data_IF_943602047160
#
_entry.id   IF_943602047160
#
_cell.length_a   1.000
_cell.length_b   1.000
_cell.length_c   1.000
_cell.angle_alpha   90.00
_cell.angle_beta   90.00
_cell.angle_gamma   90.00
#
_symmetry.space_group_name_H-M   'P 1'
#
loop_
_entity.id
_entity.type
_entity.pdbx_description
1 polymer ?
#
# COMPACT_ATOMS: atom_id res chain seq x y z
N UNK A 1 -2.62 13.74 10.70
CA UNK A 1 -3.83 13.86 11.84
C UNK A 1 -3.03 13.55 12.84
N UNK A 2 -3.81 13.51 14.21
CA UNK A 2 -3.41 13.27 15.42
C UNK A 2 -4.33 12.71 16.87
N UNK A 3 -3.83 11.05 17.57
CA UNK A 3 -4.81 10.48 18.18
C UNK A 3 -4.04 10.62 19.66
N UNK A 4 -4.54 11.25 20.76
CA UNK A 4 -3.88 11.27 21.92
C UNK A 4 -4.54 10.67 22.97
N UNK A 5 -3.52 9.99 23.94
CA UNK A 5 -4.10 9.24 24.92
C UNK A 5 -4.02 10.25 26.18
N UNK A 6 -5.34 10.47 27.15
CA UNK A 6 -5.06 11.00 28.22
C UNK A 6 -5.70 10.24 29.33
N UNK A 7 -5.45 10.56 30.59
CA UNK A 7 -6.11 10.14 32.18
C UNK A 7 -7.63 10.91 31.72
N UNK A 8 -8.19 9.84 32.05
CA UNK A 8 -9.78 10.13 32.29
C UNK A 8 -9.56 11.00 33.79
N UNK A 9 -10.74 12.20 34.05
CA UNK A 9 -10.97 13.06 35.10
C UNK A 9 -11.46 12.04 36.11
N UNK A 10 -12.31 10.93 35.66
CA UNK A 10 -12.87 10.11 37.01
C UNK A 10 -12.88 8.76 35.89
N UNK A 11 -12.71 7.51 36.77
CA UNK A 11 -13.01 6.23 36.38
C UNK A 11 -14.70 6.16 36.04
N UNK A 12 -14.61 5.53 34.71
CA UNK A 12 -15.78 4.79 34.00
C UNK A 12 -16.35 3.50 34.29
N UNK A 13 -17.28 3.24 34.83
CA UNK A 13 -17.74 1.56 34.88
C UNK A 13 -18.56 1.32 34.06
N UNK A 14 -18.02 0.42 33.37
CA UNK A 14 -19.09 0.14 31.66
C UNK A 14 -19.27 -1.50 31.74
N UNK A 15 -20.57 -1.52 32.53
CA UNK A 15 -21.41 -3.33 32.33
C UNK A 15 -21.10 -3.63 30.51
N UNK A 16 -20.51 -4.91 30.44
CA UNK A 16 -20.03 -5.31 29.34
C UNK A 16 -19.54 -7.03 29.29
N UNK A 17 -19.86 -7.42 28.33
CA UNK A 17 -19.59 -9.33 28.16
C UNK A 17 -19.48 -9.75 29.86
N UNK A 18 -20.81 -9.31 30.06
CA UNK A 18 -21.14 -10.03 31.65
C UNK A 18 -20.26 -9.61 32.61
N UNK A 19 -19.02 -8.74 32.75
CA UNK A 19 -18.37 -8.30 33.58
C UNK A 19 -18.79 -6.42 34.18
N UNK A 20 -18.03 -6.07 35.13
CA UNK A 20 -17.65 -4.59 35.44
C UNK A 20 -16.14 -4.54 34.85
N UNK A 21 -16.24 -3.66 34.02
CA UNK A 21 -14.94 -3.29 33.23
C UNK A 21 -15.07 -1.21 33.67
N UNK A 22 -13.75 -1.54 34.32
CA UNK A 22 -13.01 0.34 34.79
C UNK A 22 -12.46 0.83 33.38
N UNK A 23 -12.45 1.87 33.24
CA UNK A 23 -11.92 2.28 32.27
C UNK A 23 -11.34 3.52 32.65
N UNK A 24 -10.36 3.98 32.54
CA UNK A 24 -9.63 4.98 33.56
C UNK A 24 -8.74 5.90 32.37
N UNK A 25 -8.20 5.45 31.03
CA UNK A 25 -7.28 5.78 30.46
C UNK A 25 -8.42 6.21 28.99
N UNK A 26 -8.11 7.97 28.09
CA UNK A 26 -8.72 7.79 27.52
C UNK A 26 -7.99 7.36 25.78
N UNK A 27 -8.74 6.89 24.92
CA UNK A 27 -7.69 6.60 23.80
C UNK A 27 -8.51 7.33 22.78
N UNK A 28 -8.35 7.07 21.06
CA UNK A 28 -9.20 7.82 20.31
C UNK A 28 -8.94 6.82 19.17
N UNK A 29 -10.52 6.48 18.30
CA UNK A 29 -10.51 6.12 17.17
C UNK A 29 -11.30 6.79 16.05
N UNK A 30 -10.13 6.72 14.69
CA UNK A 30 -10.67 7.27 13.20
C UNK A 30 -11.13 5.85 12.83
N UNK A 31 -12.14 6.19 12.05
CA UNK A 31 -12.93 4.90 11.21
C UNK A 31 -12.87 5.81 9.74
N UNK A 32 -12.60 4.65 8.79
CA UNK A 32 -12.83 5.73 7.49
C UNK A 32 -14.98 5.41 7.12
N UNK A 33 -14.94 6.61 5.91
CA UNK A 33 -16.50 6.56 5.97
C UNK A 33 -16.94 5.26 4.87
N UNK A 34 -15.51 4.95 3.72
CA UNK A 34 -16.17 3.88 2.79
C UNK A 34 -15.38 2.86 3.83
N UNK A 35 -15.71 1.06 2.72
CA UNK A 35 -15.11 0.15 3.03
C UNK A 35 -14.02 0.25 2.32
N UNK A 36 -12.56 -0.12 2.25
CA UNK A 36 -12.17 -0.66 1.16
C UNK A 36 -11.65 -2.21 1.32
N UNK A 37 -11.33 -2.97 0.23
CA UNK A 37 -11.42 -4.15 -0.58
C UNK A 37 -10.27 -4.61 -1.79
N UNK A 38 -9.45 -5.88 -1.42
CA UNK A 38 -8.55 -6.03 -2.23
C UNK A 38 -7.51 -4.81 -2.75
N UNK A 39 -6.64 -4.24 -2.27
CA UNK A 39 -5.68 -3.66 -2.40
C UNK A 39 -4.64 -3.13 -1.97
N UNK A 40 -3.60 -2.08 -2.18
CA UNK A 40 -2.61 -1.76 -1.43
C UNK A 40 -3.21 -0.84 -0.60
N UNK A 41 -2.85 -0.33 0.37
CA UNK A 41 -2.57 0.31 1.70
C UNK A 41 -1.66 0.91 2.61
N UNK A 42 -1.33 2.12 2.80
CA UNK A 42 0.00 2.22 3.69
C UNK A 42 -0.14 3.65 4.01
N UNK A 43 0.14 3.99 5.72
CA UNK A 43 0.46 5.07 6.63
C UNK A 43 1.47 5.30 6.91
N UNK A 44 1.91 6.47 6.89
CA UNK A 44 3.20 7.27 7.30
C UNK A 44 2.82 7.50 9.11
N UNK A 45 3.32 7.00 9.72
CA UNK A 45 2.64 7.07 11.43
C UNK A 45 3.70 7.12 12.75
N UNK A 46 4.05 7.55 13.18
CA UNK A 46 4.94 7.76 14.60
C UNK A 46 3.90 7.65 15.57
N UNK A 47 4.67 6.38 16.25
CA UNK A 47 3.69 6.10 17.39
C UNK A 47 3.95 6.91 18.97
N UNK A 48 3.00 7.10 19.47
CA UNK A 48 3.62 7.40 20.64
C UNK A 48 4.15 6.75 22.13
N UNK A 49 4.96 7.55 22.27
CA UNK A 49 5.81 7.31 22.94
C UNK A 49 5.81 6.70 24.41
N UNK A 50 4.11 5.65 24.74
CA UNK A 50 3.34 5.37 25.78
C UNK A 50 3.12 3.81 25.37
N UNK A 51 3.04 3.16 25.95
CA UNK A 51 1.96 1.55 26.05
C UNK A 51 1.00 1.76 25.15
N UNK A 52 0.16 2.87 24.62
CA UNK A 52 -0.54 3.11 24.00
C UNK A 52 -0.72 2.12 22.67
N UNK A 53 -1.48 2.07 21.97
CA UNK A 53 -1.11 1.67 20.54
C UNK A 53 -1.50 2.61 19.70
N UNK A 54 -0.33 2.28 18.55
CA UNK A 54 -0.56 2.95 17.25
C UNK A 54 -1.02 1.65 16.30
N UNK A 55 -2.28 1.78 15.74
CA UNK A 55 -2.69 1.18 14.72
C UNK A 55 -3.11 1.16 13.30
N UNK A 56 -2.74 0.89 12.55
CA UNK A 56 -3.48 0.45 11.25
C UNK A 56 -3.95 -0.46 10.44
N UNK A 57 -5.47 -1.16 10.79
CA UNK A 57 -5.97 -2.25 10.58
C UNK A 57 -7.21 -1.93 9.90
N UNK A 58 -7.93 -3.07 9.73
CA UNK A 58 -9.31 -3.57 9.05
C UNK A 58 -9.75 -4.43 9.38
N UNK A 59 -11.25 -3.82 9.21
CA UNK A 59 -12.20 -4.85 10.09
C UNK A 59 -13.76 -4.82 9.49
N UNK A 60 -14.46 -5.28 9.45
CA UNK A 60 -15.97 -5.66 9.18
C UNK A 60 -16.52 -4.85 10.43
N UNK A 61 -17.88 -4.53 10.13
CA UNK A 61 -18.40 -3.93 11.21
C UNK A 61 -19.84 -5.25 11.44
N UNK A 62 -19.28 -5.87 12.87
CA UNK A 62 -20.42 -7.39 12.74
C UNK A 62 -19.54 -7.88 12.55
N UNK A 63 -21.40 -9.35 12.85
CA UNK A 63 -20.34 -10.54 12.24
C UNK A 63 -21.52 -11.11 11.11
N UNK A 64 -21.17 -11.47 10.29
CA UNK A 64 -21.76 -12.76 9.38
C UNK A 64 -22.24 -14.03 9.68
N UNK A 65 -23.36 -14.28 7.94
CA UNK A 65 -24.02 -15.44 9.03
C UNK A 65 -22.41 -16.60 8.60
N UNK A 66 -22.43 -17.87 8.62
CA UNK A 66 -21.24 -18.78 9.24
C UNK A 66 -21.52 -19.67 7.81
N UNK A 67 -20.62 -20.96 7.57
CA UNK A 67 -20.77 -22.15 6.73
C UNK A 67 -21.83 -22.51 7.11
N UNK A 68 -22.34 -23.22 8.41
CA UNK A 68 -23.44 -23.88 9.03
C UNK A 68 -24.77 -23.17 9.34
N UNK A 69 -24.60 -21.62 8.74
CA UNK A 69 -26.43 -20.99 9.13
C UNK A 69 -26.42 -21.14 10.30
N UNK A 70 -26.10 -21.86 11.71
CA UNK A 70 -26.16 -21.34 13.18
C UNK A 70 -24.74 -20.23 13.61
N UNK A 71 -23.39 -20.47 12.97
CA UNK A 71 -22.53 -19.81 12.82
C UNK A 71 -22.15 -18.85 12.57
N UNK A 72 -21.02 -17.55 13.28
CA UNK A 72 -21.15 -16.26 12.35
C UNK A 72 -19.51 -16.36 12.41
N UNK A 73 -18.99 -15.17 11.42
CA UNK A 73 -17.70 -14.58 11.74
C UNK A 73 -17.76 -13.09 10.87
N UNK A 74 -16.73 -12.49 11.77
CA UNK A 74 -15.97 -11.19 11.51
C UNK A 74 -14.79 -11.20 11.00
N UNK A 75 -13.91 -9.79 10.47
CA UNK A 75 -12.84 -9.99 10.01
C UNK A 75 -11.83 -9.21 10.53
N UNK A 76 -10.74 -9.08 10.47
CA UNK A 76 -9.63 -8.39 10.97
C UNK A 76 -8.60 -8.59 10.30
N UNK A 77 -8.09 -7.57 9.64
CA UNK A 77 -6.41 -7.56 9.56
C UNK A 77 -5.40 -6.74 9.74
N UNK A 78 -5.03 -6.55 10.39
CA UNK A 78 -3.72 -5.53 11.34
C UNK A 78 -2.46 -6.02 10.31
N UNK A 79 -2.51 -4.51 9.61
CA UNK A 79 -1.34 -4.07 8.58
C UNK A 79 -0.29 -3.61 9.90
N UNK A 80 -0.94 -3.03 10.97
CA UNK A 80 0.39 -2.77 12.04
C UNK A 80 -0.25 -2.14 13.06
N UNK A 81 -0.21 -3.05 13.90
CA UNK A 81 0.12 -2.69 15.57
C UNK A 81 1.64 -2.91 16.53
N UNK A 82 1.85 -1.48 16.86
CA UNK A 82 2.99 -1.49 17.73
C UNK A 82 2.43 -0.46 19.52
N UNK A 83 3.33 -0.67 20.35
CA UNK A 83 3.51 0.23 20.94
C UNK A 83 4.93 1.38 21.01
N UNK A 84 4.95 2.29 21.36
CA UNK A 84 6.36 3.28 21.37
C UNK A 84 7.10 3.01 22.68
N UNK A 85 6.55 2.53 23.60
CA UNK A 85 7.37 2.36 24.66
C UNK A 85 7.63 0.72 24.99
N UNK A 86 9.19 0.64 25.26
CA UNK A 86 9.66 -0.74 26.09
C UNK A 86 9.13 -0.75 27.16
N UNK A 87 9.72 -2.05 27.96
CA UNK A 87 9.76 -2.62 29.76
C UNK A 87 9.86 -3.53 29.74
N UNK A 88 9.30 -4.27 31.13
CA UNK A 88 9.71 -5.15 30.93
C UNK A 88 8.01 -5.91 31.38
N UNK A 89 8.05 -6.46 30.24
CA UNK A 89 6.49 -7.02 29.87
C UNK A 89 6.65 -8.01 29.21
N UNK A 90 5.25 -9.16 29.00
CA UNK A 90 5.54 -9.55 28.12
C UNK A 90 4.97 -9.61 26.40
N UNK A 91 4.34 -8.46 26.03
CA UNK A 91 4.03 -8.10 24.95
C UNK A 91 5.30 -6.81 24.73
N UNK A 92 6.90 -6.44 25.42
CA UNK A 92 7.69 -6.04 25.10
C UNK A 92 8.06 -5.47 23.50
N UNK A 93 7.88 -6.81 22.90
CA UNK A 93 8.16 -6.73 21.29
C UNK A 93 7.54 -6.19 20.09
N UNK A 94 6.29 -5.61 20.99
CA UNK A 94 5.31 -4.11 20.62
C UNK A 94 6.01 -2.95 20.31
N UNK A 95 7.05 -2.81 20.65
CA UNK A 95 7.87 -1.57 20.48
C UNK A 95 8.67 -1.53 19.76
N UNK A 96 8.87 -2.15 19.42
CA UNK A 96 9.82 -1.98 18.22
C UNK A 96 9.26 -2.82 16.45
N UNK A 97 9.57 -1.89 15.59
CA UNK A 97 8.97 -2.11 14.39
C UNK A 97 7.59 -2.65 14.10
N UNK A 98 7.17 -3.12 13.39
CA UNK A 98 5.62 -3.63 13.13
C UNK A 98 5.52 -5.07 13.09
N UNK A 99 4.07 -4.85 13.89
CA UNK A 99 3.64 -6.48 14.24
C UNK A 99 2.27 -6.27 13.55
N UNK A 100 1.73 -6.89 12.54
CA UNK A 100 1.07 -7.46 11.22
C UNK A 100 0.19 -8.69 12.03
N UNK A 101 -0.92 -9.23 11.65
CA UNK A 101 -2.00 -10.66 12.30
C UNK A 101 -3.25 -10.34 11.64
N UNK A 102 -4.02 -11.60 11.16
CA UNK A 102 -5.25 -11.60 10.44
C UNK A 102 -5.88 -12.48 11.80
N UNK A 103 -7.21 -11.37 11.94
CA UNK A 103 -8.09 -11.67 12.94
C UNK A 103 -9.83 -12.72 12.01
N UNK A 104 -9.98 -13.65 12.67
CA UNK A 104 -11.07 -14.66 12.05
C UNK A 104 -11.59 -14.85 13.17
N UNK A 105 -12.48 -13.68 13.71
CA UNK A 105 -13.71 -13.88 14.50
C UNK A 105 -14.71 -14.71 14.24
N UNK A 106 -15.06 -16.16 14.76
CA UNK A 106 -15.83 -16.93 14.42
C UNK A 106 -16.46 -17.17 15.69
N UNK A 107 -17.47 -17.46 15.72
CA UNK A 107 -18.91 -17.69 16.99
C UNK A 107 -19.59 -18.61 16.23
N UNK A 108 -19.19 -20.46 17.16
CA UNK A 108 -19.94 -21.27 16.74
C UNK A 108 -21.13 -21.28 16.87
N UNK A 109 -21.86 -22.78 16.35
CA UNK A 109 -23.39 -22.69 16.77
C UNK A 109 -23.73 -23.13 18.23
N UNK A 110 -22.67 -22.92 18.86
CA UNK A 110 -23.05 -23.45 20.15
C UNK A 110 -22.78 -21.97 20.92
N UNK A 111 -23.15 -20.94 20.42
CA UNK A 111 -22.75 -19.37 20.71
C UNK A 111 -21.24 -19.23 21.14
N UNK A 112 -20.30 -19.85 21.54
CA UNK A 112 -19.18 -19.82 21.70
C UNK A 112 -18.27 -19.07 20.55
N UNK A 113 -17.70 -17.88 21.25
CA UNK A 113 -16.87 -17.23 20.27
C UNK A 113 -15.54 -17.44 20.77
N UNK A 114 -15.14 -18.08 19.35
CA UNK A 114 -12.99 -18.02 19.02
C UNK A 114 -11.94 -16.79 18.42
N UNK A 115 -11.40 -16.89 18.59
CA UNK A 115 -10.03 -16.02 18.29
C UNK A 115 -9.01 -16.55 16.74
N UNK A 116 -9.73 -17.04 15.80
CA UNK A 116 -8.87 -17.64 14.97
C UNK A 116 -8.13 -16.61 14.11
N UNK A 117 -6.89 -16.93 14.19
CA UNK A 117 -5.48 -15.84 14.06
C UNK A 117 -4.52 -16.89 12.89
N UNK A 118 -4.29 -15.69 11.65
CA UNK A 118 -3.46 -15.97 10.79
C UNK A 118 -1.52 -16.28 11.54
N UNK A 119 -0.73 -16.71 11.31
CA UNK A 119 0.91 -16.52 11.82
C UNK A 119 0.91 -15.41 12.01
N UNK A 120 1.23 -14.57 12.95
CA UNK A 120 1.70 -13.15 13.15
C UNK A 120 2.92 -12.90 11.98
N UNK A 121 3.10 -11.54 11.52
CA UNK A 121 4.22 -10.96 10.74
C UNK A 121 4.24 -10.29 11.18
N UNK A 122 5.84 -10.15 11.20
CA UNK A 122 6.98 -9.15 12.46
C UNK A 122 7.84 -8.48 11.52
N UNK A 123 8.13 -7.25 11.39
CA UNK A 123 9.50 -6.69 11.22
C UNK A 123 9.85 -5.68 12.38
N UNK A 124 11.37 -6.40 12.81
CA UNK A 124 12.00 -5.97 13.61
C UNK A 124 12.26 -4.48 13.29
N UNK A 125 12.62 -4.02 14.35
CA UNK A 125 13.57 -2.61 14.14
C UNK A 125 15.01 -2.30 15.57
N UNK A 126 15.34 -1.69 15.52
CA UNK A 126 16.73 -1.43 16.58
C UNK A 126 16.25 -0.07 17.73
N UNK A 127 15.39 0.77 16.72
CA UNK A 127 14.56 1.90 17.61
C UNK A 127 13.47 1.73 17.85
N UNK A 128 12.77 2.55 18.79
CA UNK A 128 11.17 2.18 19.07
C UNK A 128 10.36 3.23 18.03
N UNK A 129 9.00 2.45 17.93
CA UNK A 129 8.46 3.20 17.55
C UNK A 129 7.74 4.58 17.15
N UNK A 130 8.06 5.27 18.57
CA UNK A 130 8.14 6.29 18.60
C UNK A 130 9.28 7.13 18.53
N UNK A 131 10.45 6.77 17.94
CA UNK A 131 12.00 7.63 17.58
C UNK A 131 11.49 8.64 16.76
N UNK A 132 10.80 7.80 15.44
CA UNK A 132 10.96 8.57 14.03
C UNK A 132 9.12 8.14 13.38
N UNK A 133 8.76 8.97 12.38
CA UNK A 133 7.86 8.28 11.43
C UNK A 133 8.68 7.14 10.31
N UNK A 134 7.32 6.32 10.54
CA UNK A 134 7.61 4.55 9.29
C UNK A 134 6.57 4.68 8.40
N UNK A 135 6.85 3.69 7.70
CA UNK A 135 5.76 3.49 6.76
C UNK A 135 5.57 2.27 7.13
N UNK A 136 3.95 1.98 7.36
CA UNK A 136 3.39 0.22 7.24
C UNK A 136 2.89 0.57 6.42
N UNK A 137 2.66 -0.67 5.54
CA UNK A 137 2.03 -1.22 4.27
C UNK A 137 1.62 -2.76 4.32
N UNK A 138 0.62 -2.95 4.16
CA UNK A 138 -0.31 -3.47 3.41
C UNK A 138 -0.86 -3.51 1.93
N UNK A 139 -0.38 -5.36 1.17
CA UNK A 139 -0.99 -5.47 -0.11
C UNK A 139 -2.08 -6.53 0.21
N UNK A 140 -3.30 -6.15 0.46
CA UNK A 140 -4.73 -7.40 0.01
C UNK A 140 -4.62 -8.06 -1.43
N UNK A 141 -4.04 -9.12 -1.25
CA UNK A 141 -3.63 -9.89 -2.45
C UNK A 141 -4.78 -10.03 -3.25
N UNK A 142 -5.84 -10.86 -2.31
CA UNK A 142 -6.99 -12.35 -2.61
C UNK A 142 -7.05 -12.56 -1.21
N UNK A 143 -8.54 -13.01 -1.03
CA UNK A 143 -8.93 -13.55 0.00
C UNK A 143 -8.44 -14.29 0.93
N UNK A 144 -7.46 -14.77 0.53
CA UNK A 144 -6.65 -15.48 1.66
C UNK A 144 -5.26 -15.19 1.70
N UNK A 145 -4.38 -14.34 1.31
CA UNK A 145 -3.45 -13.84 1.37
C UNK A 145 -2.87 -12.47 1.74
N UNK A 146 -2.45 -11.80 2.23
CA UNK A 146 -1.38 -10.62 2.37
C UNK A 146 -0.44 -10.53 2.20
N UNK A 147 0.65 -9.24 1.61
CA UNK A 147 1.65 -9.34 1.52
C UNK A 147 1.97 -7.48 2.41
N UNK A 148 2.97 -7.62 3.37
CA UNK A 148 3.43 -6.71 4.15
C UNK A 148 4.73 -5.77 4.23
N UNK A 149 4.41 -4.58 4.36
CA UNK A 149 5.50 -3.84 3.87
C UNK A 149 6.02 -2.64 4.78
N UNK A 150 7.51 -2.60 5.03
CA UNK A 150 7.81 -1.89 6.19
C UNK A 150 8.89 -1.02 6.02
N UNK A 151 9.61 0.51 5.68
CA UNK A 151 10.32 1.27 5.53
C UNK A 151 10.87 0.87 4.34
N UNK A 152 10.20 0.50 3.39
CA UNK A 152 10.94 0.14 1.62
C UNK A 152 12.16 -1.17 2.11
N UNK A 153 11.42 -2.08 2.75
CA UNK A 153 11.67 -3.27 3.31
C UNK A 153 11.53 -4.44 2.71
N UNK A 154 12.49 -5.81 2.07
CA UNK A 154 11.91 -6.60 1.20
C UNK A 154 10.32 -6.91 2.24
N UNK A 155 9.34 -7.40 1.11
CA UNK A 155 8.38 -7.75 2.00
C UNK A 155 7.86 -9.17 2.61
N UNK A 156 7.01 -9.36 3.06
CA UNK A 156 6.95 -10.73 4.26
C UNK A 156 5.35 -10.87 3.88
N UNK A 157 5.28 -12.17 4.02
CA UNK A 157 3.84 -12.37 3.53
C UNK A 157 2.93 -13.28 4.24
N UNK A 158 1.62 -12.94 4.72
CA UNK A 158 0.78 -13.32 5.35
C UNK A 158 -0.38 -14.55 4.62
N UNK A 159 -0.63 -15.48 4.86
CA UNK A 159 -1.75 -16.32 4.68
C UNK A 159 -2.99 -16.43 5.96
N UNK A 160 -3.62 -16.06 5.93
CA UNK A 160 -5.25 -15.57 6.60
C UNK A 160 -5.34 -17.16 7.20
N UNK A 161 -6.26 -17.42 8.03
CA UNK A 161 -6.74 -18.38 8.47
C UNK A 161 -8.17 -18.84 7.75
N UNK A 162 -8.28 -20.24 7.12
CA UNK A 162 -9.13 -20.66 5.79
C UNK A 162 -9.73 -21.68 6.76
N UNK A 163 -9.13 -22.37 7.83
CA UNK A 163 -10.09 -23.64 8.45
C UNK A 163 -11.57 -23.50 8.57
N UNK A 164 -12.17 -22.61 8.46
CA UNK A 164 -13.88 -22.55 8.78
C UNK A 164 -14.28 -22.43 7.55
N UNK A 165 -13.59 -21.21 6.18
CA UNK A 165 -14.25 -20.70 4.75
C UNK A 165 -12.81 -20.98 4.25
N UNK A 166 -13.56 -21.45 2.54
CA UNK A 166 -12.24 -20.85 2.32
C UNK A 166 -11.78 -19.73 1.46
N UNK A 167 -12.23 -18.69 1.54
CA UNK A 167 -11.83 -17.35 1.08
C UNK A 167 -12.27 -16.75 2.27
N UNK A 168 -11.46 -16.48 3.05
CA UNK A 168 -11.51 -16.03 4.59
C UNK A 168 -12.17 -14.65 5.07
N UNK A 169 -11.03 -13.82 4.08
CA UNK A 169 -10.87 -12.17 4.03
C UNK A 169 -11.38 -11.74 2.75
N UNK A 170 -13.06 -12.27 2.51
CA UNK A 170 -13.78 -12.08 1.11
C UNK A 170 -14.82 -10.35 1.16
N UNK A 171 -14.45 -9.61 2.34
CA UNK A 171 -15.50 -9.04 2.37
C UNK A 171 -14.83 -7.36 2.49
N UNK A 172 -15.94 -6.62 2.18
CA UNK A 172 -15.11 -5.27 2.44
C UNK A 172 -14.79 -5.11 3.84
N UNK A 173 -13.88 -3.66 4.01
CA UNK A 173 -13.75 -3.50 5.63
C UNK A 173 -13.37 -2.21 6.02
N UNK A 174 -13.57 -1.30 6.86
CA UNK A 174 -13.38 -0.46 7.46
C UNK A 174 -11.95 -0.30 7.73
N UNK A 175 -11.36 1.07 7.16
CA UNK A 175 -9.95 1.16 7.92
C UNK A 175 -10.33 1.93 9.24
N UNK A 176 -9.67 1.90 10.20
CA UNK A 176 -9.31 1.99 11.38
C UNK A 176 -7.65 2.61 11.89
N UNK A 177 -7.80 3.79 12.68
CA UNK A 177 -6.71 4.17 13.40
C UNK A 177 -6.55 4.59 14.16
N UNK A 178 -6.46 3.34 15.19
CA UNK A 178 -6.80 3.46 16.87
C UNK A 178 -5.37 3.90 17.91
N UNK A 179 -5.85 4.53 19.42
CA UNK A 179 -5.09 4.43 20.27
C UNK A 179 -5.68 3.91 21.63
N UNK A 180 -5.28 2.93 21.75
CA UNK A 180 -5.83 1.85 22.85
C UNK A 180 -4.92 1.11 23.60
N UNK A 181 -5.24 0.75 24.91
CA UNK A 181 -4.73 -0.19 25.96
C UNK A 181 -4.46 -1.82 25.54
N UNK A 182 -3.59 -2.66 25.39
CA UNK A 182 -4.00 -3.58 25.60
C UNK A 182 -3.98 -4.42 26.71
N UNK A 183 -4.50 -5.66 26.97
CA UNK A 183 -5.02 -6.23 27.98
C UNK A 183 -3.42 -6.45 29.16
N UNK A 184 -4.09 -5.74 30.32
CA UNK A 184 -2.84 -5.93 31.49
C UNK A 184 -3.12 -7.21 31.76
N UNK A 185 -1.42 -7.66 32.31
CA UNK A 185 -0.40 -7.30 32.28
C UNK A 185 0.17 -7.54 30.87
N UNK A 186 -0.31 -8.19 30.08
CA UNK A 186 0.52 -8.39 28.98
C UNK A 186 1.53 -7.29 28.18
N UNK A 187 0.39 -5.95 28.52
CA UNK A 187 1.31 -4.69 27.90
C UNK A 187 1.08 -4.34 29.02
N UNK A 188 2.00 -3.22 29.92
CA UNK A 188 1.78 -2.58 30.73
C UNK A 188 1.17 -1.36 30.32
N UNK A 189 0.00 -0.63 31.59
CA UNK A 189 -0.60 0.51 30.80
C UNK A 189 -0.07 1.69 31.22
N UNK A 190 0.07 2.68 30.73
CA UNK A 190 0.81 3.54 30.28
C UNK A 190 0.69 4.64 31.45
N UNK A 191 1.37 5.27 32.28
CA UNK A 191 1.48 6.29 33.26
C UNK A 191 0.88 7.41 33.25
N UNK A 192 0.68 7.99 34.80
CA UNK A 192 0.06 9.72 34.47
C UNK A 192 0.80 10.54 34.22
N UNK A 193 2.40 10.16 34.52
CA UNK A 193 2.79 11.25 33.60
C UNK A 193 3.40 11.27 32.26
N UNK A 194 3.06 9.78 31.31
CA UNK A 194 3.12 9.74 30.49
C UNK A 194 1.72 10.65 29.64
N UNK A 195 1.09 10.18 30.26
CA UNK A 195 -0.45 10.62 29.66
C UNK A 195 -0.28 12.06 29.93
N UNK A 196 0.29 12.70 30.65
CA UNK A 196 0.27 14.49 31.11
C UNK A 196 1.44 14.85 30.32
N UNK A 197 2.05 14.60 29.26
CA UNK A 197 3.09 15.03 28.55
C UNK A 197 2.82 14.78 26.58
N UNK A 198 2.30 15.76 25.79
CA UNK A 198 2.07 15.57 25.14
C UNK A 198 2.29 15.51 23.45
N UNK A 199 4.18 15.34 24.58
CA UNK A 199 5.47 14.99 23.55
C UNK A 199 5.24 13.32 23.30
N UNK A 200 4.61 12.30 24.27
CA UNK A 200 4.70 11.33 24.67
C UNK A 200 3.12 10.76 24.41
N UNK A 201 2.27 11.14 24.66
CA UNK A 201 0.83 10.68 24.18
C UNK A 201 0.17 10.76 23.42
N UNK A 202 0.72 11.34 22.20
CA UNK A 202 0.36 11.41 20.66
C UNK A 202 0.67 10.35 19.78
N UNK A 203 0.13 9.61 19.34
CA UNK A 203 -0.02 9.77 17.89
C UNK A 203 -0.14 10.64 16.98
N UNK A 204 1.26 10.54 16.15
CA UNK A 204 1.34 11.26 14.79
C UNK A 204 0.73 10.68 13.18
N UNK A 205 -0.10 10.56 12.57
CA UNK A 205 -0.03 10.09 11.48
C UNK A 205 0.01 11.40 10.19
N UNK A 206 0.66 11.22 9.65
CA UNK A 206 1.53 12.34 8.61
C UNK A 206 0.38 11.82 6.98
N UNK A 207 0.53 10.91 6.51
CA UNK A 207 -0.66 10.41 5.45
C UNK A 207 -1.59 8.88 5.91
N UNK A 208 -2.13 8.75 4.89
CA UNK A 208 -2.83 7.20 4.88
C UNK A 208 -3.40 7.27 3.37
N UNK A 209 -2.62 6.43 2.31
CA UNK A 209 -3.07 5.88 1.43
C UNK A 209 -3.74 4.67 0.79
N UNK A 210 -4.51 4.97 -0.52
CA UNK A 210 -5.22 3.40 -1.06
C UNK A 210 -4.81 3.43 -1.99
N UNK A 211 -4.17 2.22 -2.64
CA UNK A 211 -4.01 2.05 -4.27
C UNK A 211 -5.10 0.44 -4.33
N UNK A 212 -5.67 0.62 -5.91
CA UNK A 212 -6.19 -0.14 -6.62
C UNK A 212 -5.11 -0.69 -7.59
N UNK A 213 -4.88 -2.03 -7.78
CA UNK A 213 -4.14 -2.58 -8.94
C UNK A 213 -5.05 -3.00 -10.20
N UNK A 214 -5.00 -2.23 -11.21
CA UNK A 214 -5.82 -2.33 -12.13
C UNK A 214 -4.73 -2.62 -13.41
N UNK A 215 -5.36 -3.22 -14.45
CA UNK A 215 -5.15 -2.88 -15.90
C UNK A 215 -4.58 -1.58 -16.46
N UNK A 216 -3.19 -1.23 -17.16
CA UNK A 216 -2.75 -0.13 -17.48
C UNK A 216 -3.85 0.62 -18.56
N UNK A 217 -3.87 -0.61 -19.55
CA UNK A 217 -5.21 -0.33 -19.92
C UNK A 217 -6.93 -0.26 -20.21
N UNK A 218 -7.14 -0.70 -19.19
CA UNK A 218 -8.58 -0.27 -18.64
C UNK A 218 -9.53 1.23 -18.84
N UNK A 219 -10.40 1.09 -19.67
CA UNK A 219 -11.17 2.22 -19.84
C UNK A 219 -12.24 2.75 -18.76
N UNK A 220 -12.95 1.60 -17.95
CA UNK A 220 -13.36 2.04 -17.15
C UNK A 220 -13.13 2.05 -15.85
N UNK A 221 -11.81 2.66 -15.58
CA UNK A 221 -11.64 3.24 -14.24
C UNK A 221 -11.78 4.55 -13.48
N UNK A 222 -12.76 4.42 -12.13
CA UNK A 222 -12.31 5.41 -11.44
C UNK A 222 -11.89 5.98 -11.26
N UNK A 223 -10.79 7.39 -11.46
CA UNK A 223 -10.07 7.61 -11.54
C UNK A 223 -10.39 9.61 -10.72
N UNK A 224 -11.29 9.73 -10.25
CA UNK A 224 -12.04 10.42 -9.36
C UNK A 224 -10.93 10.52 -8.20
N UNK A 225 -10.55 9.62 -7.34
CA UNK A 225 -9.77 9.74 -6.51
C UNK A 225 -8.69 10.13 -6.70
N UNK A 226 -7.70 10.00 -7.69
CA UNK A 226 -6.36 10.60 -8.49
C UNK A 226 -6.40 12.22 -8.45
N UNK A 227 -7.87 12.45 -8.98
CA UNK A 227 -7.60 14.37 -9.48
C UNK A 227 -7.57 15.13 -8.00
N UNK A 228 -6.22 15.77 -8.21
CA UNK A 228 -5.86 16.88 -6.97
C UNK A 228 -4.73 16.71 -6.43
N UNK A 229 -4.46 15.44 -5.96
CA UNK A 229 -3.60 14.97 -5.24
C UNK A 229 -2.00 15.34 -5.26
N UNK A 230 -1.69 15.81 -6.50
CA UNK A 230 -0.40 16.15 -7.10
C UNK A 230 0.59 15.27 -6.50
N UNK A 231 0.36 13.74 -6.71
CA UNK A 231 1.11 12.78 -5.87
C UNK A 231 2.66 12.95 -6.73
N UNK A 232 2.52 13.03 -7.92
CA UNK A 232 3.89 12.42 -8.49
C UNK A 232 4.76 14.09 -9.44
N UNK A 233 5.76 13.43 -9.12
CA UNK A 233 6.16 14.21 -10.61
C UNK A 233 5.77 13.82 -11.91
N UNK A 234 5.79 14.48 -12.90
CA UNK A 234 5.74 13.64 -14.32
C UNK A 234 6.57 13.00 -14.30
N UNK A 235 6.99 11.88 -14.89
CA UNK A 235 7.61 11.26 -15.69
C UNK A 235 7.59 9.79 -16.29
N UNK A 236 8.20 9.10 -17.23
CA UNK A 236 8.64 8.38 -18.14
C UNK A 236 9.81 7.29 -17.94
N UNK A 237 9.74 6.18 -17.77
CA UNK A 237 10.64 5.70 -17.48
C UNK A 237 11.12 4.32 -18.31
N UNK A 238 12.50 4.48 -18.55
CA UNK A 238 13.06 2.47 -19.17
C UNK A 238 13.61 2.13 -17.93
N UNK A 239 13.02 0.31 -17.99
CA UNK A 239 13.79 0.00 -16.79
C UNK A 239 15.36 -0.31 -16.81
N UNK A 240 15.75 -0.31 -18.23
CA UNK A 240 17.03 -0.25 -18.79
C UNK A 240 17.78 1.06 -19.75
N UNK A 241 18.88 1.09 -19.40
CA UNK A 241 19.02 2.02 -20.52
C UNK A 241 19.47 1.38 -21.92
N UNK A 242 20.10 0.33 -22.19
CA UNK A 242 20.32 -0.98 -23.21
C UNK A 242 19.29 -2.27 -22.99
N UNK A 243 19.11 -2.37 -24.37
CA UNK A 243 17.85 -3.90 -24.21
C UNK A 243 18.42 -4.67 -25.47
N UNK A 244 17.88 -6.06 -25.47
CA UNK A 244 17.89 -6.93 -26.41
C UNK A 244 16.36 -7.10 -26.64
N UNK A 245 15.76 -6.99 -27.85
CA UNK A 245 14.54 -7.26 -27.84
C UNK A 245 14.34 -8.66 -29.32
N UNK A 246 13.34 -9.56 -28.69
CA UNK A 246 13.24 -10.25 -29.70
C UNK A 246 11.62 -9.78 -30.55
N UNK A 247 11.55 -10.04 -31.95
CA UNK A 247 10.33 -9.63 -32.66
C UNK A 247 9.93 -10.78 -32.99
N UNK A 248 8.65 -11.09 -32.32
CA UNK A 248 7.87 -12.18 -32.54
C UNK A 248 6.88 -11.48 -33.37
N UNK A 249 5.87 -11.64 -32.46
CA UNK A 249 4.48 -10.70 -33.09
C UNK A 249 4.48 -8.93 -32.57
N UNK A 250 5.18 -8.41 -33.27
CA UNK A 250 5.43 -7.07 -33.57
C UNK A 250 6.70 -6.21 -32.04
N UNK A 251 7.10 -5.64 -32.33
CA UNK A 251 8.16 -4.92 -31.64
C UNK A 251 6.99 -4.78 -29.93
N UNK A 252 7.80 -5.09 -29.11
CA UNK A 252 6.98 -4.48 -27.33
C UNK A 252 8.45 -3.98 -27.13
N UNK A 253 8.00 -2.44 -26.67
CA UNK A 253 8.81 -1.44 -25.96
C UNK A 253 7.96 -1.19 -24.70
N UNK A 254 9.00 -2.08 -23.22
CA UNK A 254 8.30 -1.82 -21.96
C UNK A 254 8.84 0.20 -21.51
N UNK A 255 7.65 0.27 -20.81
CA UNK A 255 8.09 1.23 -20.42
C UNK A 255 7.05 1.55 -18.75
N UNK A 256 7.42 2.77 -17.93
CA UNK A 256 6.29 2.77 -16.99
C UNK A 256 6.61 4.44 -16.70
N UNK A 257 5.48 4.88 -16.47
CA UNK A 257 5.36 6.41 -16.14
C UNK A 257 4.71 6.96 -14.40
N UNK A 258 4.11 7.98 -14.33
CA UNK A 258 4.01 8.40 -13.17
C UNK A 258 3.21 9.63 -14.07
N UNK A 259 1.77 10.00 -13.35
CA UNK A 259 1.13 11.07 -13.90
C UNK A 259 -0.24 10.87 -13.02
N UNK A 260 0.06 12.71 -13.15
CA UNK A 260 -1.30 12.78 -12.13
C UNK A 260 -2.52 13.19 -12.72
N UNK A 261 -2.72 13.29 -13.79
CA UNK A 261 -4.03 13.83 -14.41
C UNK A 261 -3.69 13.01 -16.26
N UNK A 262 -4.51 12.92 -17.09
CA UNK A 262 -4.57 12.25 -18.27
C UNK A 262 -3.46 12.87 -18.75
N UNK A 263 -2.54 11.92 -19.53
CA UNK A 263 -1.65 12.20 -20.35
C UNK A 263 -1.23 11.78 -22.03
N UNK A 264 -0.89 12.25 -22.69
CA UNK A 264 0.02 11.38 -23.93
C UNK A 264 1.27 10.96 -23.71
N UNK A 265 1.99 9.80 -24.04
CA UNK A 265 3.36 9.30 -24.31
C UNK A 265 3.41 9.06 -25.69
N UNK A 266 4.31 9.89 -26.65
CA UNK A 266 4.47 9.84 -27.25
C UNK A 266 6.07 9.13 -27.54
N UNK A 267 6.39 8.08 -28.43
CA UNK A 267 7.05 7.39 -28.79
C UNK A 267 7.72 7.21 -30.24
N UNK A 268 8.66 7.36 -30.36
CA UNK A 268 9.56 7.62 -31.63
C UNK A 268 10.81 6.54 -31.84
N UNK A 269 10.70 5.76 -32.65
CA UNK A 269 12.20 5.23 -32.76
C UNK A 269 12.62 5.02 -34.24
N UNK A 270 13.93 5.26 -33.82
CA UNK A 270 14.62 5.53 -35.03
C UNK A 270 16.32 4.55 -35.39
N UNK A 271 16.57 4.49 -36.62
CA UNK A 271 17.58 3.79 -36.71
C UNK A 271 18.90 4.17 -36.19
N UNK A 272 20.04 4.29 -35.40
CA UNK A 272 20.87 4.43 -35.14
C UNK A 272 22.25 4.09 -35.54
N UNK A 273 23.33 4.95 -36.45
CA UNK A 273 24.36 4.15 -36.59
C UNK A 273 25.76 4.65 -36.07
N UNK A 274 26.38 3.92 -35.11
CA UNK A 274 27.64 4.38 -34.11
C UNK A 274 27.27 5.15 -32.79
N UNK A 275 27.48 4.53 -31.98
CA UNK A 275 26.44 4.93 -30.71
C UNK A 275 27.37 6.55 -30.29
N UNK A 276 28.83 6.91 -30.97
CA UNK A 276 28.99 8.67 -30.89
C UNK A 276 29.37 9.17 -32.03
N UNK A 277 28.91 8.77 -33.22
CA UNK A 277 29.99 9.50 -34.48
C UNK A 277 29.64 9.47 -35.46
N UNK A 278 28.14 8.99 -36.04
CA UNK A 278 27.30 9.61 -36.80
C UNK A 278 25.99 9.17 -36.21
N UNK A 279 24.93 10.25 -36.50
CA UNK A 279 23.98 11.19 -36.03
C UNK A 279 23.05 10.49 -37.45
N UNK A 280 22.88 9.04 -37.55
CA UNK A 280 21.80 9.16 -38.51
C UNK A 280 20.83 8.94 -37.79
N UNK A 281 19.53 9.30 -37.89
CA UNK A 281 18.42 9.58 -37.09
C UNK A 281 17.01 8.86 -37.91
N UNK A 282 17.54 8.28 -38.73
CA UNK A 282 16.10 7.80 -39.47
C UNK A 282 14.97 7.12 -39.00
N UNK A 283 14.09 7.87 -38.60
CA UNK A 283 12.86 7.57 -38.01
C UNK A 283 11.92 6.20 -38.71
N UNK A 284 11.33 5.49 -37.76
CA UNK A 284 11.28 3.67 -38.49
C UNK A 284 9.98 3.98 -38.05
N UNK A 285 9.58 4.18 -36.68
CA UNK A 285 7.74 3.89 -35.91
C UNK A 285 7.86 5.40 -34.98
N UNK A 286 6.58 5.65 -35.05
CA UNK A 286 6.07 6.76 -34.16
C UNK A 286 4.79 5.69 -33.56
N UNK A 287 4.63 6.40 -32.46
CA UNK A 287 2.93 5.93 -31.72
C UNK A 287 2.88 7.23 -30.72
N UNK A 288 1.78 7.80 -30.48
CA UNK A 288 1.25 8.41 -29.44
C UNK A 288 -0.12 7.48 -28.63
N UNK A 289 0.16 7.27 -27.41
CA UNK A 289 -0.93 6.72 -26.82
C UNK A 289 -1.40 7.63 -25.71
N UNK A 290 -2.59 7.61 -25.24
CA UNK A 290 -3.28 7.92 -24.23
C UNK A 290 -2.72 7.13 -23.02
N UNK A 291 -2.33 7.51 -21.73
CA UNK A 291 -2.33 7.27 -20.36
C UNK A 291 -2.94 7.67 -19.54
N UNK A 292 -3.36 7.26 -18.15
CA UNK A 292 -4.41 7.79 -17.21
C UNK A 292 -3.56 8.38 -15.88
N UNK A 293 -4.18 8.84 -14.93
CA UNK A 293 -3.20 9.28 -13.68
C UNK A 293 -3.30 8.02 -13.38
N UNK A 294 -1.73 7.83 -12.16
CA UNK A 294 -1.14 6.74 -11.58
C UNK A 294 0.13 6.48 -12.17
N UNK A 295 0.67 5.45 -11.12
CA UNK A 295 1.88 4.85 -11.51
C UNK A 295 2.28 3.52 -12.37
N UNK A 296 2.43 3.62 -13.85
CA UNK A 296 2.06 2.51 -14.90
C UNK A 296 3.31 1.88 -15.07
N UNK A 297 2.81 0.58 -15.69
CA UNK A 297 3.78 -0.42 -16.40
C UNK A 297 3.45 -0.68 -17.13
N UNK A 298 3.93 -1.16 -18.93
CA UNK A 298 3.30 -1.06 -19.95
C UNK A 298 3.95 -1.99 -21.29
N UNK A 299 3.89 -2.39 -22.01
CA UNK A 299 4.47 -2.71 -22.98
C UNK A 299 3.67 -1.90 -24.51
N UNK A 300 4.55 -1.44 -24.92
CA UNK A 300 4.11 -0.52 -26.28
C UNK A 300 4.08 -1.47 -27.18
N UNK A 301 3.37 -1.94 -27.93
CA UNK A 301 3.64 -2.97 -29.61
C UNK A 301 3.14 -1.87 -30.48
N UNK A 302 4.33 -2.25 -31.49
CA UNK A 302 4.37 -1.33 -32.76
C UNK A 302 4.35 -2.71 -33.81
N UNK A 303 3.66 -2.66 -34.50
CA UNK A 303 3.32 -3.60 -35.72
C UNK A 303 4.58 -3.58 -37.04
N UNK A 304 5.03 -4.30 -37.05
CA UNK A 304 6.51 -4.38 -37.69
C UNK A 304 6.21 -4.53 -39.10
N UNK A 305 5.60 -3.85 -40.20
CA UNK A 305 5.90 -4.44 -41.24
C UNK A 305 6.28 -4.39 -42.57
N UNK A 306 7.93 -4.05 -42.03
CA UNK A 306 9.32 -3.82 -42.65
C UNK A 306 10.16 -5.04 -41.54
N UNK A 307 11.06 -5.56 -42.24
CA UNK A 307 11.68 -6.26 -41.90
C UNK A 307 13.29 -5.17 -40.90
N UNK A 308 12.95 -5.07 -39.87
CA UNK A 308 14.40 -4.26 -38.96
C UNK A 308 15.54 -5.08 -39.01
N UNK A 309 16.61 -4.14 -39.10
CA UNK A 309 17.68 -5.40 -39.43
C UNK A 309 18.49 -5.76 -38.22
N UNK A 310 18.92 -6.84 -37.82
CA UNK A 310 19.60 -7.45 -36.99
C UNK A 310 20.75 -7.02 -36.77
N UNK A 311 22.14 -6.19 -37.60
CA UNK A 311 22.95 -5.19 -37.45
C UNK A 311 22.45 -4.44 -37.10
N UNK A 312 21.80 -3.40 -36.76
CA UNK A 312 21.53 -1.98 -36.60
C UNK A 312 21.28 -2.03 -34.98
N UNK A 313 21.52 -0.76 -34.38
CA UNK A 313 21.27 -0.32 -33.04
C UNK A 313 19.60 0.74 -33.62
N UNK A 314 18.84 0.39 -32.57
CA UNK A 314 17.59 1.47 -32.40
C UNK A 314 17.76 2.23 -31.41
N UNK A 315 17.24 3.15 -31.21
CA UNK A 315 16.88 4.12 -29.72
C UNK A 315 15.35 4.90 -30.45
N UNK A 316 15.01 4.50 -28.57
CA UNK A 316 13.31 4.38 -28.33
C UNK A 316 13.61 5.92 -27.52
N UNK A 317 12.95 7.34 -28.50
CA UNK A 317 13.23 8.47 -27.63
C UNK A 317 11.11 8.65 -26.93
N UNK A 318 10.99 8.40 -25.77
CA UNK A 318 9.53 8.27 -25.21
C UNK A 318 9.62 9.43 -24.61
N UNK A 319 8.19 10.21 -24.42
CA UNK A 319 8.31 12.26 -24.27
C UNK A 319 6.52 11.71 -23.68
N UNK A 320 6.61 11.84 -22.36
CA UNK A 320 5.14 12.48 -21.55
C UNK A 320 4.90 13.96 -21.37
N UNK A 321 3.54 14.26 -22.18
CA UNK A 321 3.13 15.59 -22.23
C UNK A 321 1.76 15.65 -22.13
N UNK A 322 1.04 17.20 -21.94
CA UNK A 322 -0.04 17.59 -22.19
C UNK A 322 -1.00 17.02 -23.06
N UNK A 323 -2.38 17.15 -22.88
CA UNK A 323 -3.36 16.44 -23.69
C UNK A 323 -3.35 17.17 -25.23
N UNK A 324 -3.11 18.59 -25.11
CA UNK A 324 -3.00 19.27 -26.03
C UNK A 324 -1.74 19.93 -26.80
N UNK A 325 -0.56 18.98 -26.55
CA UNK A 325 0.97 19.66 -26.88
C UNK A 325 1.07 18.80 -28.04
N UNK A 326 1.37 19.56 -29.47
CA UNK A 326 2.09 18.47 -30.19
C UNK A 326 3.36 17.71 -30.05
N UNK A 327 3.66 16.84 -31.08
CA UNK A 327 4.57 15.43 -30.85
C UNK A 327 6.23 16.30 -31.26
N UNK A 328 6.58 17.53 -30.52
CA UNK A 328 7.58 17.68 -30.59
C UNK A 328 8.68 17.83 -28.54
N UNK A 329 9.95 18.04 -28.91
CA UNK A 329 10.05 17.95 -28.10
C UNK A 329 10.23 19.07 -26.55
N UNK A 330 9.65 20.12 -27.47
CA UNK A 330 9.58 21.75 -26.70
C UNK A 330 8.41 20.96 -26.38
N UNK A 331 8.51 21.53 -24.63
CA UNK A 331 6.93 21.08 -24.02
C UNK A 331 6.94 19.86 -23.67
N UNK A 332 7.62 19.03 -23.47
CA UNK A 332 7.31 17.52 -22.84
C UNK A 332 7.71 17.83 -21.31
N UNK A 333 7.12 16.89 -20.30
CA UNK A 333 6.58 17.25 -19.01
C UNK A 333 8.21 16.42 -18.21
N UNK A 334 8.34 15.10 -19.31
CA UNK A 334 9.99 14.26 -18.88
C UNK A 334 9.75 13.57 -20.12
N UNK A 335 10.93 13.04 -20.35
CA UNK A 335 11.72 12.31 -21.58
C UNK A 335 12.67 11.69 -21.33
N UNK A 336 12.28 10.01 -21.55
CA UNK A 336 13.32 8.68 -21.61
C UNK A 336 14.06 8.25 -22.77
N UNK A 337 15.13 7.86 -22.77
CA UNK A 337 15.83 7.18 -23.94
C UNK A 337 15.74 5.48 -23.76
N UNK A 338 15.91 4.35 -24.86
CA UNK A 338 15.93 3.15 -24.62
C UNK A 338 16.31 2.56 -25.47
N UNK A 339 17.96 1.98 -25.26
CA UNK A 339 18.72 1.82 -26.87
C UNK A 339 18.26 0.17 -27.00
N UNK A 340 18.07 -0.22 -28.35
CA UNK A 340 18.55 -1.91 -28.93
C UNK A 340 18.70 -2.11 -29.99
N UNK A 341 19.22 -3.53 -29.56
CA UNK A 341 18.94 -4.48 -30.63
C UNK A 341 18.39 -5.40 -30.96
N UNK A 342 18.39 -6.53 -31.79
CA UNK A 342 17.15 -7.07 -32.39
C UNK A 342 18.03 -8.63 -32.45
N UNK A 343 17.30 -9.44 -31.64
CA UNK A 343 17.95 -10.66 -31.78
C UNK A 343 17.16 -11.54 -32.93
#
# INVERSE_FOLDING_TARGET
MQIKGEKLEKDTIVKAYGRELKFNIAGGAVVSKKTAFLGYYECRAKAAATTMSTTFWFSTTGAEDGPNGCDKYGQEWDIQECIGRSGDFAGSFFSNGMNSNGHFWYTDCDKKRHDLRAPAVKFVNKELASKDFHVYGGWWRDEKTATLYYDNRAPKHMKFYDGIVDKPFNRPMYMRLVSETYPFPWIELPTDEELADPSKNTVYYDWVRGYDLVDVDAKDIDQSYEKGLNLYNESIIFSEVETVIEVTDGLKIPLSFKANEHRKIYIKISETTDKLKEKWNKKVFEKTIDVYPGYGHMEVIFNVDKKMSKSATYVVEALIRDINDENKSKGALDTSTLFFTIR
#
